data_IF_740418094073
#
_entry.id   IF_740418094073
#
_cell.length_a   1.000
_cell.length_b   1.000
_cell.length_c   1.000
_cell.angle_alpha   90.00
_cell.angle_beta   90.00
_cell.angle_gamma   90.00
#
_symmetry.space_group_name_H-M   'P 1'
#
loop_
_entity.id
_entity.type
_entity.pdbx_description
1 polymer ?
#
# COMPACT_ATOMS: atom_id res chain seq x y z
N UNK A 1 -9.79 -45.19 24.05
CA UNK A 1 -9.20 -44.07 23.43
C UNK A 1 -8.87 -43.17 24.50
N UNK A 2 -7.47 -42.51 24.33
CA UNK A 2 -6.93 -41.52 24.56
C UNK A 2 -7.83 -40.05 24.34
N UNK A 3 -8.32 -39.38 25.21
CA UNK A 3 -9.51 -38.08 24.75
C UNK A 3 -8.20 -37.22 23.94
N UNK A 4 -8.43 -36.44 22.53
CA UNK A 4 -7.83 -35.92 21.70
C UNK A 4 -8.70 -34.76 21.54
N UNK A 5 -8.55 -33.65 20.58
CA UNK A 5 -9.39 -32.52 19.91
C UNK A 5 -10.96 -32.64 19.76
N UNK A 6 -10.82 -33.63 18.81
CA UNK A 6 -11.77 -33.71 18.60
C UNK A 6 -12.91 -34.43 19.11
N UNK A 7 -12.96 -35.19 20.44
CA UNK A 7 -13.24 -35.87 21.54
C UNK A 7 -13.71 -35.02 22.19
N UNK A 8 -12.90 -34.33 22.03
CA UNK A 8 -13.36 -33.18 23.72
C UNK A 8 -14.74 -32.18 23.19
N UNK A 9 -14.23 -31.74 21.96
CA UNK A 9 -15.70 -31.09 21.16
C UNK A 9 -16.79 -32.01 20.64
N UNK A 10 -16.60 -33.29 20.43
CA UNK A 10 -17.76 -34.12 20.13
C UNK A 10 -18.62 -34.24 21.74
N UNK A 11 -18.05 -34.41 22.79
CA UNK A 11 -18.65 -34.62 24.13
C UNK A 11 -19.57 -33.13 24.44
N UNK A 12 -18.70 -31.79 24.32
CA UNK A 12 -19.34 -30.76 24.12
C UNK A 12 -19.68 -30.15 23.55
N UNK A 13 -19.81 -30.37 22.84
CA UNK A 13 -21.28 -30.30 21.59
C UNK A 13 -22.15 -31.49 21.16
N UNK A 14 -22.24 -32.19 21.71
CA UNK A 14 -23.16 -33.51 21.60
C UNK A 14 -24.39 -32.84 21.32
N UNK A 15 -24.98 -32.02 21.37
CA UNK A 15 -26.17 -31.22 21.18
C UNK A 15 -26.67 -31.03 20.01
N UNK A 16 -25.18 -30.40 19.30
CA UNK A 16 -25.05 -29.70 18.08
C UNK A 16 -25.72 -30.70 16.61
N UNK A 17 -26.80 -30.28 16.09
CA UNK A 17 -27.23 -30.70 14.99
C UNK A 17 -26.38 -30.47 13.88
N UNK A 18 -25.33 -31.05 12.84
CA UNK A 18 -24.85 -30.54 12.19
C UNK A 18 -25.77 -30.99 10.35
N UNK A 19 -26.52 -30.01 10.65
CA UNK A 19 -27.53 -29.61 9.37
C UNK A 19 -27.70 -28.49 8.36
N UNK A 20 -28.68 -28.07 7.59
CA UNK A 20 -28.36 -27.54 6.45
C UNK A 20 -28.88 -25.84 7.42
N UNK A 21 -29.78 -26.34 8.18
CA UNK A 21 -29.86 -25.00 9.23
C UNK A 21 -28.55 -24.44 9.78
N UNK A 22 -28.05 -25.61 10.15
CA UNK A 22 -26.82 -25.07 11.27
C UNK A 22 -25.69 -24.46 9.95
N UNK A 23 -25.42 -24.92 8.88
CA UNK A 23 -24.73 -24.66 7.77
C UNK A 23 -25.18 -23.11 7.51
N UNK A 24 -26.60 -22.91 7.32
CA UNK A 24 -27.05 -21.50 7.34
C UNK A 24 -26.98 -20.68 8.99
N UNK A 25 -27.05 -20.68 9.55
CA UNK A 25 -26.57 -19.90 10.88
C UNK A 25 -24.83 -19.82 10.80
N UNK A 26 -24.11 -20.37 10.21
CA UNK A 26 -22.78 -20.09 10.04
C UNK A 26 -22.42 -19.06 9.38
N UNK A 27 -23.35 -19.50 8.09
CA UNK A 27 -23.68 -18.27 6.75
C UNK A 27 -23.46 -16.81 7.48
N UNK A 28 -24.60 -17.13 7.82
CA UNK A 28 -25.24 -15.89 8.16
C UNK A 28 -23.80 -15.15 9.50
N UNK A 29 -23.70 -15.69 10.68
CA UNK A 29 -22.80 -15.23 11.21
C UNK A 29 -21.78 -15.03 10.85
N UNK A 30 -20.82 -14.97 9.65
CA UNK A 30 -20.02 -15.39 8.42
C UNK A 30 -20.40 -13.60 7.97
N UNK A 31 -21.53 -13.40 7.26
CA UNK A 31 -21.84 -12.46 6.12
C UNK A 31 -22.14 -11.42 7.13
N UNK A 32 -22.63 -11.54 8.44
CA UNK A 32 -23.01 -10.06 9.55
C UNK A 32 -21.31 -9.18 9.66
N UNK A 33 -20.48 -10.69 10.06
CA UNK A 33 -19.19 -9.95 10.03
C UNK A 33 -18.72 -8.96 8.95
N UNK A 34 -18.83 -9.65 7.83
CA UNK A 34 -18.28 -8.36 6.45
C UNK A 34 -19.10 -7.16 6.52
N UNK A 35 -20.07 -7.28 6.88
CA UNK A 35 -21.42 -6.37 6.99
C UNK A 35 -21.41 -5.64 8.11
N UNK A 36 -21.03 -6.23 9.11
CA UNK A 36 -20.89 -5.26 10.61
C UNK A 36 -21.39 -3.66 10.79
N UNK A 37 -20.61 -2.94 9.35
CA UNK A 37 -20.21 -1.97 9.64
C UNK A 37 -20.07 -1.03 8.07
N UNK A 38 -19.69 0.22 7.73
CA UNK A 38 -19.19 0.37 6.74
C UNK A 38 -17.65 0.46 6.60
N UNK A 39 -17.10 0.11 7.23
CA UNK A 39 -15.33 -0.16 7.48
C UNK A 39 -15.50 -1.71 7.19
N UNK A 40 -16.07 -2.52 7.51
CA UNK A 40 -16.14 -3.76 7.56
C UNK A 40 -16.33 -4.16 5.72
N UNK A 41 -17.60 -3.13 5.23
CA UNK A 41 -18.10 -3.04 4.43
C UNK A 41 -16.97 -2.84 3.09
N UNK A 42 -16.24 -1.82 3.32
CA UNK A 42 -15.38 -0.95 2.81
C UNK A 42 -14.06 -2.15 2.11
N UNK A 43 -13.20 -2.16 3.28
CA UNK A 43 -12.44 -3.14 3.41
C UNK A 43 -12.59 -4.68 2.85
N UNK A 44 -13.83 -5.43 3.29
CA UNK A 44 -13.88 -6.60 2.49
C UNK A 44 -13.96 -6.26 0.79
N UNK A 45 -14.90 -5.43 0.47
CA UNK A 45 -15.21 -5.29 -0.78
C UNK A 45 -13.99 -3.93 -1.46
N UNK A 46 -12.70 -4.02 -0.65
CA UNK A 46 -11.70 -3.20 -1.61
C UNK A 46 -10.11 -3.88 -0.81
N UNK A 47 -9.30 -2.78 -1.84
CA UNK A 47 -8.32 -3.62 -2.21
C UNK A 47 -7.03 -2.56 -1.14
N UNK A 48 -7.49 -1.85 -0.47
CA UNK A 48 -6.94 -0.89 0.31
C UNK A 48 -6.53 -1.77 1.79
N UNK A 49 -5.41 -1.44 2.11
CA UNK A 49 -4.71 -1.78 3.71
C UNK A 49 -4.39 -0.98 4.57
N UNK A 50 -5.31 -1.17 5.73
CA UNK A 50 -4.88 -0.61 6.92
C UNK A 50 -5.80 0.41 6.86
N UNK A 51 -6.72 1.30 5.83
CA UNK A 51 -7.51 2.54 5.83
C UNK A 51 -8.46 2.32 6.70
N UNK A 52 -9.76 0.87 6.38
CA UNK A 52 -10.67 0.84 7.21
C UNK A 52 -10.36 0.17 8.37
N UNK A 53 -10.63 0.51 9.92
CA UNK A 53 -10.97 -0.12 11.16
C UNK A 53 -11.41 -1.64 11.26
N UNK A 54 -11.12 -2.48 10.70
CA UNK A 54 -11.87 -3.88 10.91
C UNK A 54 -11.12 -4.69 12.63
N UNK A 55 -12.25 -5.05 13.26
CA UNK A 55 -11.41 -6.13 14.13
C UNK A 55 -12.49 -6.83 14.25
N UNK A 56 -12.11 -7.93 14.52
CA UNK A 56 -13.15 -9.37 15.22
C UNK A 56 -12.79 -8.96 16.91
N UNK A 57 -13.84 -8.92 17.37
CA UNK A 57 -14.00 -8.46 18.97
C UNK A 57 -14.30 -9.62 19.92
N UNK A 58 -14.39 -9.18 21.09
CA UNK A 58 -14.85 -10.25 21.86
C UNK A 58 -16.24 -10.54 21.74
N UNK A 59 -17.36 -9.79 21.28
CA UNK A 59 -18.54 -10.06 21.10
C UNK A 59 -18.39 -10.64 19.57
N UNK A 60 -18.30 -10.57 18.91
CA UNK A 60 -17.74 -11.67 17.32
C UNK A 60 -17.72 -13.40 18.50
N UNK A 61 -16.40 -13.44 19.16
CA UNK A 61 -16.15 -14.89 19.95
C UNK A 61 -17.37 -15.51 21.16
N UNK A 62 -17.49 -14.26 21.81
CA UNK A 62 -19.50 -14.75 22.06
C UNK A 62 -20.38 -15.33 21.41
N UNK A 63 -20.36 -14.48 20.53
CA UNK A 63 -21.98 -15.20 19.44
C UNK A 63 -21.35 -16.23 19.09
N UNK A 64 -20.06 -16.53 18.56
CA UNK A 64 -19.57 -18.02 18.17
C UNK A 64 -19.99 -19.04 19.10
N UNK A 65 -19.77 -19.45 20.30
CA UNK A 65 -19.55 -20.04 21.69
C UNK A 65 -21.49 -19.92 22.09
N UNK A 66 -21.92 -18.53 22.02
CA UNK A 66 -23.09 -18.93 22.38
C UNK A 66 -24.19 -19.09 21.35
N UNK A 67 -24.07 -18.43 20.11
CA UNK A 67 -25.49 -18.55 18.89
C UNK A 67 -24.78 -19.50 18.34
N UNK A 68 -23.47 -20.14 17.82
CA UNK A 68 -23.05 -21.14 17.19
C UNK A 68 -23.10 -22.56 18.07
N UNK A 69 -21.81 -22.57 18.58
CA UNK A 69 -21.82 -23.82 19.19
C UNK A 69 -22.65 -24.41 20.00
N UNK A 70 -23.04 -23.42 21.19
CA UNK A 70 -24.06 -23.50 22.39
C UNK A 70 -23.43 -24.43 23.84
N UNK A 71 -22.02 -23.95 23.62
CA UNK A 71 -21.41 -24.10 24.87
C UNK A 71 -20.63 -23.54 25.55
N UNK A 72 -20.51 -23.20 26.73
CA UNK A 72 -19.91 -22.25 27.87
C UNK A 72 -18.25 -23.08 27.42
N UNK A 73 -17.56 -21.40 26.89
CA UNK A 73 -16.29 -21.38 26.33
C UNK A 73 -14.85 -21.69 27.47
N UNK A 74 -15.21 -21.73 29.18
CA UNK A 74 -14.17 -21.27 29.71
C UNK A 74 -14.12 -23.06 30.17
N UNK A 75 -15.52 -23.67 30.25
CA UNK A 75 -15.50 -24.84 30.80
C UNK A 75 -14.26 -25.86 29.10
N UNK A 76 -14.92 -25.55 28.16
CA UNK A 76 -14.02 -26.11 26.96
C UNK A 76 -12.47 -25.63 26.43
N UNK A 77 -12.17 -24.94 26.85
CA UNK A 77 -11.11 -24.29 27.07
C UNK A 77 -9.70 -25.18 28.31
N UNK A 78 -10.32 -25.48 29.61
CA UNK A 78 -10.01 -26.30 30.84
C UNK A 78 -9.75 -27.47 29.97
N UNK A 79 -10.93 -28.26 29.16
CA UNK A 79 -10.49 -29.48 29.03
C UNK A 79 -9.57 -29.46 27.55
N UNK A 80 -9.37 -28.77 26.74
CA UNK A 80 -8.50 -28.54 25.45
C UNK A 80 -7.15 -28.49 26.34
N UNK A 81 -6.93 -27.44 27.32
CA UNK A 81 -5.41 -27.30 27.59
C UNK A 81 -5.13 -28.40 28.70
N UNK A 82 -6.17 -29.11 29.01
CA UNK A 82 -5.65 -30.53 29.63
C UNK A 82 -5.22 -31.76 28.68
N UNK A 83 -4.96 -31.64 27.27
CA UNK A 83 -4.96 -32.37 26.32
C UNK A 83 -3.23 -32.24 26.11
N UNK A 84 -2.46 -33.45 26.75
CA UNK A 84 -0.96 -33.59 26.20
C UNK A 84 -0.15 -33.10 24.99
N UNK A 85 -1.52 -32.70 23.83
CA UNK A 85 -0.89 -32.50 22.56
C UNK A 85 -0.64 -31.01 22.62
N UNK A 86 -1.63 -30.18 23.25
CA UNK A 86 -2.28 -28.88 23.92
C UNK A 86 -1.00 -27.83 24.06
N UNK A 87 -0.36 -27.09 23.72
CA UNK A 87 0.84 -26.40 24.58
C UNK A 87 -0.19 -25.27 25.01
N UNK A 88 -0.56 -24.57 25.93
CA UNK A 88 -1.40 -23.64 26.26
C UNK A 88 -0.31 -22.11 26.22
N UNK A 89 0.80 -22.76 26.51
CA UNK A 89 1.72 -20.98 25.91
C UNK A 89 1.81 -20.91 24.33
N UNK A 90 0.60 -21.39 23.19
CA UNK A 90 0.86 -21.41 21.69
C UNK A 90 -0.93 -20.78 21.78
N UNK A 91 -0.24 -19.24 21.85
CA UNK A 91 -1.92 -18.86 21.61
C UNK A 91 -2.61 -18.75 20.04
N UNK A 92 -2.15 -19.11 19.37
CA UNK A 92 -2.92 -19.82 18.08
C UNK A 92 -3.37 -21.45 18.09
N UNK A 93 -2.95 -22.58 18.28
CA UNK A 93 -2.85 -23.68 18.64
C UNK A 93 -3.48 -24.05 19.77
N UNK A 94 -3.49 -23.35 20.67
CA UNK A 94 -4.50 -23.09 21.99
C UNK A 94 -5.69 -22.55 22.38
N UNK A 95 -5.88 -21.44 21.01
CA UNK A 95 -6.80 -20.75 21.73
C UNK A 95 -8.20 -21.88 20.79
N UNK A 96 -9.22 -22.28 22.14
CA UNK A 96 -10.69 -22.75 21.89
C UNK A 96 -11.46 -22.45 20.54
N UNK A 97 -11.32 -20.98 20.51
CA UNK A 97 -11.88 -20.72 19.25
C UNK A 97 -11.58 -21.37 17.68
N UNK A 98 -10.04 -20.82 17.67
CA UNK A 98 -9.42 -21.41 16.52
C UNK A 98 -9.56 -22.99 16.38
N UNK A 99 -9.24 -23.99 17.86
CA UNK A 99 -9.68 -24.98 17.59
C UNK A 99 -11.12 -26.04 17.29
N UNK A 100 -11.82 -24.82 17.75
CA UNK A 100 -13.29 -25.28 17.42
C UNK A 100 -14.09 -24.76 15.38
N UNK A 101 -13.15 -23.80 15.19
CA UNK A 101 -13.31 -23.86 13.79
C UNK A 101 -12.62 -25.22 12.71
N UNK A 102 -11.47 -25.89 13.37
CA UNK A 102 -11.13 -27.15 12.62
C UNK A 102 -11.65 -27.98 13.07
N UNK A 103 -12.49 -28.15 14.35
CA UNK A 103 -13.30 -29.44 14.41
C UNK A 103 -14.77 -29.18 13.90
N UNK A 104 -15.62 -27.49 13.65
CA UNK A 104 -16.36 -27.62 12.76
C UNK A 104 -16.19 -28.07 11.22
N UNK A 105 -15.00 -27.93 10.86
CA UNK A 105 -14.70 -27.63 9.45
C UNK A 105 -14.41 -29.73 9.02
N UNK A 106 -14.51 -29.99 9.98
CA UNK A 106 -14.20 -31.46 10.08
C UNK A 106 -15.35 -31.90 10.36
N UNK A 107 -16.58 -31.64 11.25
CA UNK A 107 -17.86 -32.23 11.73
C UNK A 107 -18.97 -32.02 10.22
N UNK A 108 -18.61 -30.65 9.77
CA UNK A 108 -19.81 -30.31 8.48
C UNK A 108 -18.92 -31.38 7.57
N UNK A 109 -17.70 -31.38 7.26
CA UNK A 109 -17.21 -32.42 6.52
C UNK A 109 -17.98 -33.71 6.27
N UNK A 110 -17.96 -34.36 7.90
CA UNK A 110 -18.24 -35.50 8.34
C UNK A 110 -20.24 -35.38 8.21
N UNK A 111 -20.56 -34.68 8.17
CA UNK A 111 -21.95 -34.87 8.17
C UNK A 111 -22.85 -35.84 7.40
N UNK A 112 -23.54 -36.58 7.53
CA UNK A 112 -24.42 -37.53 6.88
C UNK A 112 -25.67 -36.42 6.18
N UNK A 113 -25.69 -35.48 6.83
CA UNK A 113 -27.00 -34.01 6.89
C UNK A 113 -26.75 -33.07 5.52
N UNK A 114 -25.76 -33.55 5.34
CA UNK A 114 -25.41 -32.15 4.54
C UNK A 114 -24.53 -33.10 2.83
N UNK A 115 -25.42 -32.65 1.89
CA UNK A 115 -24.85 -32.93 0.47
C UNK A 115 -23.71 -31.98 0.52
N UNK A 116 -22.78 -32.76 -0.54
CA UNK A 116 -21.24 -32.18 -0.83
C UNK A 116 -21.18 -30.65 -1.30
N UNK A 117 -22.14 -29.83 -1.97
CA UNK A 117 -22.36 -28.75 -2.15
C UNK A 117 -22.15 -27.85 -0.54
N UNK A 118 -23.26 -28.57 -0.14
CA UNK A 118 -23.82 -27.97 1.45
C UNK A 118 -22.11 -28.20 2.53
N UNK A 119 -21.60 -29.05 2.24
CA UNK A 119 -20.05 -29.30 3.01
C UNK A 119 -19.59 -28.22 2.51
N UNK A 120 -18.98 -28.02 1.22
CA UNK A 120 -17.99 -27.13 1.08
C UNK A 120 -18.46 -26.13 1.01
N UNK A 121 -19.93 -25.49 0.71
CA UNK A 121 -20.21 -23.70 1.34
C UNK A 121 -20.01 -23.45 2.66
N UNK A 122 -20.20 -24.45 4.08
CA UNK A 122 -19.74 -24.36 5.43
C UNK A 122 -18.53 -24.55 5.62
N UNK A 123 -17.87 -25.34 5.36
CA UNK A 123 -16.15 -25.59 5.37
C UNK A 123 -15.74 -23.97 5.07
N UNK A 124 -16.11 -23.66 4.02
CA UNK A 124 -16.11 -22.17 3.40
C UNK A 124 -16.00 -21.32 4.62
N UNK A 125 -17.60 -20.73 5.39
CA UNK A 125 -17.80 -20.10 5.71
C UNK A 125 -16.96 -20.18 7.06
N UNK A 126 -16.87 -21.14 7.56
CA UNK A 126 -15.70 -21.74 8.87
C UNK A 126 -14.74 -21.18 8.74
N UNK A 127 -13.88 -21.75 7.65
CA UNK A 127 -12.86 -21.21 7.25
C UNK A 127 -11.63 -19.77 7.47
N UNK A 128 -13.23 -18.77 6.40
CA UNK A 128 -13.46 -17.58 6.58
C UNK A 128 -13.08 -17.00 7.65
N UNK A 129 -14.15 -17.54 8.83
CA UNK A 129 -14.16 -16.50 10.00
C UNK A 129 -12.92 -16.83 10.95
N UNK A 130 -12.43 -18.27 10.51
CA UNK A 130 -10.94 -18.29 11.23
C UNK A 130 -10.23 -17.17 10.78
N UNK A 131 -9.67 -17.10 9.26
CA UNK A 131 -9.11 -16.24 8.56
C UNK A 131 -9.20 -14.62 9.01
N UNK A 132 -10.68 -14.17 8.92
CA UNK A 132 -11.06 -12.71 9.37
C UNK A 132 -10.48 -12.59 10.61
N UNK A 133 -10.36 -13.28 11.81
CA UNK A 133 -10.01 -13.56 13.20
C UNK A 133 -8.26 -13.42 13.01
N UNK A 134 -7.34 -14.18 12.40
CA UNK A 134 -6.62 -13.65 11.87
C UNK A 134 -5.77 -12.60 11.34
N UNK A 135 -6.52 -12.01 10.20
CA UNK A 135 -6.25 -11.26 9.51
C UNK A 135 -6.42 -9.94 10.12
N UNK A 136 -7.19 -9.47 11.20
CA UNK A 136 -8.26 -8.46 11.95
C UNK A 136 -7.60 -8.47 12.83
N UNK A 137 -7.02 -9.62 13.65
CA UNK A 137 -5.29 -9.23 14.53
C UNK A 137 -4.51 -8.77 14.04
N UNK A 138 -3.81 -9.14 12.60
CA UNK A 138 -2.72 -8.45 12.19
C UNK A 138 -2.80 -7.24 11.90
N UNK A 139 -3.98 -6.71 11.60
CA UNK A 139 -4.43 -5.66 11.03
C UNK A 139 -3.80 -4.56 12.30
N UNK A 140 -4.53 -5.04 13.04
CA UNK A 140 -4.14 -4.27 14.22
C UNK A 140 -2.46 -3.99 14.82
N UNK A 141 -1.79 -5.09 14.62
CA UNK A 141 -0.58 -5.04 15.05
C UNK A 141 0.31 -4.18 13.97
N UNK A 142 -0.22 -4.07 12.96
CA UNK A 142 0.62 -3.36 11.87
C UNK A 142 0.26 -2.07 11.81
N UNK A 143 -1.08 -1.66 11.46
CA UNK A 143 -1.65 -0.33 11.61
C UNK A 143 -2.82 -0.37 13.21
N UNK A 144 -1.74 0.20 14.01
CA UNK A 144 -2.42 0.63 15.32
C UNK A 144 -2.89 1.81 15.23
N UNK A 145 -3.20 2.73 13.98
CA UNK A 145 -3.91 3.95 13.69
C UNK A 145 -3.77 3.77 12.32
N UNK A 146 -5.08 4.19 11.72
CA UNK A 146 -5.79 3.86 10.14
C UNK A 146 -4.63 4.73 9.20
N UNK A 147 -3.92 3.82 8.27
CA UNK A 147 -3.30 4.74 6.97
C UNK A 147 -3.90 5.86 6.63
N UNK A 148 -3.19 6.99 6.48
CA UNK A 148 -3.87 7.95 4.98
C UNK A 148 -3.90 7.01 3.89
N UNK A 149 -5.11 7.55 3.49
CA UNK A 149 -5.98 6.61 2.25
C UNK A 149 -5.21 6.76 1.08
N UNK A 150 -4.25 7.74 0.23
CA UNK A 150 -3.46 8.53 -0.25
C UNK A 150 -1.89 7.45 -0.12
N UNK A 151 -1.42 7.31 1.04
CA UNK A 151 -0.19 6.70 0.89
C UNK A 151 -0.99 4.91 1.15
N UNK A 152 -1.80 4.08 1.54
CA UNK A 152 -2.22 2.92 1.11
C UNK A 152 -2.58 3.11 -0.86
N UNK A 153 -3.11 3.92 -0.96
CA UNK A 153 -3.38 3.64 -2.81
C UNK A 153 -1.84 3.35 -3.40
N UNK A 154 -1.05 4.57 -3.05
CA UNK A 154 0.50 4.40 -3.58
C UNK A 154 0.92 2.83 -2.92
N UNK A 155 1.03 2.46 -2.19
CA UNK A 155 1.30 1.28 -2.04
C UNK A 155 0.73 0.04 -2.23
N UNK A 156 -0.26 0.39 -2.76
CA UNK A 156 -1.25 -0.71 -3.41
C UNK A 156 -0.72 -0.53 -5.01
N UNK A 157 -0.75 0.80 -5.46
CA UNK A 157 -0.48 0.68 -7.13
C UNK A 157 1.38 0.47 -6.70
N UNK A 158 1.89 0.42 -6.18
CA UNK A 158 3.75 -0.35 -5.98
C UNK A 158 3.60 -2.01 -6.25
N UNK A 159 2.13 -2.80 -5.21
CA UNK A 159 2.72 -3.85 -5.72
C UNK A 159 2.66 -4.71 -6.73
N UNK A 160 3.14 -5.97 -7.16
CA UNK A 160 3.38 -6.55 -8.43
C UNK A 160 2.42 -7.71 -8.25
N UNK A 161 2.38 -8.29 -9.44
CA UNK A 161 1.36 -9.27 -9.26
C UNK A 161 1.63 -10.81 -8.74
N UNK A 162 2.65 -10.47 -7.95
CA UNK A 162 2.93 -11.81 -6.73
C UNK A 162 2.42 -11.34 -5.33
N UNK A 163 1.74 -10.41 -5.23
CA UNK A 163 0.90 -9.81 -4.48
C UNK A 163 -1.12 -10.66 -4.42
N UNK A 164 -1.22 -11.45 -3.74
CA UNK A 164 -2.81 -11.97 -3.58
C UNK A 164 -3.64 -10.70 -3.97
N UNK A 165 -3.22 -10.02 -2.82
CA UNK A 165 -4.49 -8.51 -3.17
C UNK A 165 -4.51 -8.41 -4.47
N UNK A 166 -3.15 -8.13 -5.00
CA UNK A 166 -3.23 -7.59 -6.72
C UNK A 166 -4.01 -8.60 -7.64
N UNK A 167 -3.85 -10.08 -7.60
CA UNK A 167 -4.13 -10.96 -8.43
C UNK A 167 -5.70 -11.19 -8.05
N UNK A 168 -6.19 -10.58 -6.93
CA UNK A 168 -8.00 -10.76 -6.91
C UNK A 168 -8.66 -9.84 -6.30
N UNK A 169 -8.01 -8.74 -7.04
CA UNK A 169 -8.26 -7.92 -6.46
C UNK A 169 -9.18 -7.08 -5.03
N UNK A 170 -9.66 -8.23 -4.26
CA UNK A 170 -10.34 -8.03 -3.03
C UNK A 170 -9.99 -8.44 -1.73
N UNK A 171 -9.66 -8.00 -0.43
CA UNK A 171 -9.77 -8.76 0.70
C UNK A 171 -10.69 -9.88 0.58
N UNK A 172 -11.82 -9.78 0.65
CA UNK A 172 -12.75 -11.16 0.62
C UNK A 172 -12.45 -12.26 -0.56
N UNK A 173 -12.32 -11.59 -1.46
CA UNK A 173 -11.58 -12.43 -2.85
C UNK A 173 -10.35 -13.14 -2.64
N UNK A 174 -9.26 -12.92 -1.87
CA UNK A 174 -7.98 -13.01 -1.37
C UNK A 174 -8.44 -14.31 -0.26
N UNK A 175 -9.35 -13.92 0.64
CA UNK A 175 -9.18 -14.70 1.75
C UNK A 175 -10.21 -16.03 1.13
N UNK A 176 -11.01 -15.65 0.11
CA UNK A 176 -12.04 -16.87 -0.22
C UNK A 176 -11.29 -18.10 -1.05
N UNK A 177 -10.15 -17.20 -1.69
CA UNK A 177 -9.13 -18.10 -2.21
C UNK A 177 -8.15 -19.18 -1.30
N UNK A 178 -8.61 -18.14 -0.68
CA UNK A 178 -6.94 -19.28 0.57
C UNK A 178 -7.22 -20.25 1.45
N UNK A 179 -9.06 -19.55 1.54
CA UNK A 179 -10.10 -21.06 2.20
C UNK A 179 -10.30 -22.08 1.24
N UNK A 180 -10.36 -21.61 0.03
CA UNK A 180 -10.49 -23.09 -0.99
C UNK A 180 -8.96 -23.95 -1.16
N UNK A 181 -8.28 -23.16 -0.63
CA UNK A 181 -6.87 -24.00 -0.77
C UNK A 181 -6.47 -24.94 0.42
N UNK A 182 -6.99 -23.85 1.17
CA UNK A 182 -6.85 -25.04 3.06
C UNK A 182 -8.16 -25.79 3.00
N UNK A 183 -8.81 -26.22 2.43
CA UNK A 183 -9.96 -27.25 2.61
C UNK A 183 -10.02 -27.86 1.21
N UNK A 184 -9.57 -27.59 0.47
CA UNK A 184 -8.78 -28.56 -0.54
C UNK A 184 -8.34 -30.26 -0.27
N UNK A 185 -9.27 -31.01 -1.17
CA UNK A 185 -8.96 -32.78 -0.95
C UNK A 185 -7.77 -33.22 -1.31
N UNK A 186 -7.08 -32.17 -2.12
CA UNK A 186 -5.64 -32.42 -2.43
C UNK A 186 -4.81 -31.36 -1.47
N UNK A 187 -4.89 -30.51 -0.55
CA UNK A 187 -4.51 -29.59 0.03
C UNK A 187 -3.40 -30.64 0.95
N UNK A 188 -2.92 -29.94 1.79
CA UNK A 188 -1.77 -30.39 2.88
C UNK A 188 -2.40 -30.50 3.95
N UNK A 189 -3.86 -29.79 4.47
CA UNK A 189 -4.20 -29.86 5.42
C UNK A 189 -5.35 -30.69 5.39
N UNK A 190 -6.13 -31.10 4.62
CA UNK A 190 -7.22 -32.03 4.35
C UNK A 190 -7.43 -33.00 4.66
N UNK A 191 -6.25 -34.10 5.63
CA UNK A 191 -6.65 -35.08 6.32
C UNK A 191 -6.83 -34.97 7.96
N UNK A 192 -6.47 -33.60 8.36
CA UNK A 192 -6.72 -32.73 9.22
C UNK A 192 -8.11 -32.45 9.86
N UNK A 193 -8.74 -31.99 8.23
CA UNK A 193 -10.06 -31.87 8.33
C UNK A 193 -11.12 -33.34 8.04
N UNK A 194 -10.53 -34.07 7.45
CA UNK A 194 -11.55 -35.57 7.02
C UNK A 194 -11.64 -36.07 8.05
N UNK A 195 -9.88 -36.47 8.91
CA UNK A 195 -10.42 -37.64 9.49
C UNK A 195 -10.13 -37.14 11.29
N UNK A 196 -9.37 -35.79 11.32
CA UNK A 196 -9.23 -35.15 12.89
C UNK A 196 -8.95 -36.05 14.35
N UNK A 197 -8.19 -36.98 13.73
CA UNK A 197 -7.94 -38.15 14.36
C UNK A 197 -6.21 -37.78 15.19
N UNK A 198 -5.57 -37.28 14.56
CA UNK A 198 -4.17 -36.13 14.87
C UNK A 198 -4.22 -35.18 15.36
N UNK A 199 -3.94 -34.60 16.63
CA UNK A 199 -4.16 -33.09 17.25
C UNK A 199 -2.90 -32.55 16.62
N UNK A 200 -1.65 -33.11 16.21
CA UNK A 200 -0.63 -32.44 15.45
C UNK A 200 -0.72 -32.06 14.32
N UNK A 201 -1.51 -32.65 13.39
CA UNK A 201 -2.14 -31.89 12.42
C UNK A 201 -3.04 -31.19 12.30
N UNK A 202 -4.09 -31.21 13.27
CA UNK A 202 -4.86 -29.62 13.59
C UNK A 202 -4.14 -28.80 14.03
N UNK A 203 -3.09 -28.98 15.00
CA UNK A 203 -1.98 -27.93 15.41
C UNK A 203 -1.31 -26.88 14.39
N UNK A 204 -0.76 -28.49 13.36
CA UNK A 204 0.05 -27.56 11.88
C UNK A 204 -1.33 -26.92 11.33
N UNK A 205 -2.61 -27.34 10.99
CA UNK A 205 -3.45 -26.47 9.95
C UNK A 205 -3.71 -25.30 10.56
N UNK A 206 -3.70 -24.91 11.66
CA UNK A 206 -4.25 -23.77 12.64
C UNK A 206 -3.11 -22.91 12.10
N UNK A 207 -1.65 -23.53 13.09
CA UNK A 207 -0.79 -22.46 12.56
C UNK A 207 -0.20 -22.00 11.54
N UNK A 208 0.14 -22.88 9.99
CA UNK A 208 0.17 -22.89 8.86
C UNK A 208 -0.69 -21.62 8.37
N UNK A 209 -2.12 -21.76 8.85
CA UNK A 209 -2.86 -20.86 8.06
C UNK A 209 -3.01 -19.43 8.83
N UNK A 210 -2.59 -19.41 10.05
CA UNK A 210 -1.62 -18.35 10.82
C UNK A 210 -1.18 -17.64 10.00
N UNK A 211 0.03 -18.31 10.01
CA UNK A 211 1.50 -17.54 9.86
C UNK A 211 1.63 -16.98 8.19
N UNK A 212 0.93 -17.76 7.68
CA UNK A 212 0.87 -17.49 5.94
C UNK A 212 -0.20 -15.96 6.04
N UNK A 213 -1.43 -15.71 6.62
CA UNK A 213 -2.10 -14.50 6.57
C UNK A 213 -0.84 -13.52 7.14
N UNK A 214 0.39 -13.89 8.42
CA UNK A 214 0.76 -12.72 9.16
C UNK A 214 2.09 -12.52 7.94
N UNK A 215 2.25 -13.28 7.58
CA UNK A 215 3.55 -13.51 6.28
C UNK A 215 3.11 -12.55 5.01
N UNK A 216 1.63 -13.13 4.27
CA UNK A 216 1.25 -12.03 3.45
C UNK A 216 1.65 -10.28 3.75
N UNK A 217 0.58 -10.22 4.90
CA UNK A 217 0.19 -8.76 5.74
C UNK A 217 1.52 -8.02 6.30
N UNK A 218 2.47 -8.71 6.20
CA UNK A 218 4.33 -7.95 6.53
C UNK A 218 4.37 -7.80 5.23
N UNK A 219 4.56 -8.52 4.25
CA UNK A 219 5.11 -8.14 2.81
C UNK A 219 4.48 -6.88 2.17
N UNK A 220 3.08 -6.61 2.49
CA UNK A 220 2.12 -5.35 2.23
C UNK A 220 2.94 -4.27 3.28
N UNK A 221 2.71 -4.62 4.06
CA UNK A 221 3.11 -3.77 5.26
C UNK A 221 5.06 -2.85 4.78
N UNK A 222 5.52 -3.83 4.73
CA UNK A 222 7.04 -3.43 4.51
C UNK A 222 6.82 -2.31 2.50
N UNK A 223 6.06 -2.92 2.18
CA UNK A 223 6.16 -1.76 0.62
C UNK A 223 5.40 -0.42 1.46
N UNK A 224 4.49 -0.41 2.33
CA UNK A 224 3.49 0.49 2.83
C UNK A 224 4.52 1.28 3.61
N UNK A 225 5.65 1.08 4.41
CA UNK A 225 6.50 1.76 5.15
C UNK A 225 7.48 2.29 4.45
N UNK A 226 8.05 1.78 3.28
CA UNK A 226 8.75 2.15 1.91
C UNK A 226 8.27 3.66 1.63
N UNK A 227 6.84 3.77 1.02
CA UNK A 227 5.68 4.63 1.04
C UNK A 227 5.50 5.51 1.86
N UNK A 228 5.60 5.60 2.58
CA UNK A 228 5.40 6.53 4.01
C UNK A 228 6.17 7.02 4.30
N UNK A 229 7.72 6.35 4.44
CA UNK A 229 8.79 7.07 4.27
C UNK A 229 9.17 7.60 3.36
N UNK A 230 9.02 7.44 2.09
CA UNK A 230 9.13 8.45 0.91
C UNK A 230 8.29 9.75 1.04
N UNK A 231 6.77 9.58 1.43
CA UNK A 231 6.31 10.44 1.87
C UNK A 231 6.27 11.14 2.68
N UNK A 232 7.16 10.87 4.04
CA UNK A 232 7.64 11.98 4.75
C UNK A 232 8.69 12.46 4.56
N UNK A 233 9.84 12.25 3.99
CA UNK A 233 10.99 12.32 3.25
C UNK A 233 10.26 13.73 2.67
N UNK A 234 9.54 13.42 1.68
CA UNK A 234 8.98 14.84 0.51
C UNK A 234 7.82 15.77 1.36
N UNK A 235 7.44 15.46 2.76
CA UNK A 235 6.53 16.48 3.98
C UNK A 235 7.97 17.31 4.43
N UNK A 236 8.96 16.39 4.95
CA UNK A 236 9.81 17.64 5.80
C UNK A 236 10.56 18.30 4.68
N UNK A 237 10.87 18.02 3.35
CA UNK A 237 11.07 18.82 2.60
C UNK A 237 9.93 20.27 2.04
N UNK A 238 8.68 19.91 2.30
CA UNK A 238 7.33 20.37 1.62
C UNK A 238 7.00 21.39 2.51
N UNK A 239 7.45 21.04 4.09
CA UNK A 239 7.31 21.77 5.34
C UNK A 239 8.48 22.99 5.13
N UNK A 240 9.08 22.45 4.41
CA UNK A 240 10.59 24.12 4.25
C UNK A 240 10.13 24.67 3.18
N UNK A 241 8.56 24.57 2.15
CA UNK A 241 8.76 25.06 1.00
C UNK A 241 7.13 25.64 1.23
N UNK A 242 6.18 24.99 2.01
CA UNK A 242 4.66 25.48 2.50
C UNK A 242 4.84 26.89 2.41
N UNK A 243 5.86 27.80 3.15
CA UNK A 243 5.93 29.05 3.75
C UNK A 243 5.99 29.87 2.18
N UNK A 244 6.69 29.22 1.04
CA UNK A 244 7.15 30.24 0.23
C UNK A 244 5.47 30.07 -0.89
N UNK A 245 4.79 28.90 -0.91
CA UNK A 245 4.05 28.57 -2.29
C UNK A 245 2.79 29.58 -2.08
N UNK A 246 2.83 30.00 -0.59
CA UNK A 246 1.17 30.91 -0.95
C UNK A 246 1.05 32.27 -1.36
N UNK A 247 2.67 32.78 -1.51
CA UNK A 247 2.85 34.09 -2.27
C UNK A 247 2.36 34.18 -3.78
N UNK A 248 3.03 33.06 -4.55
CA UNK A 248 3.41 32.90 -5.65
C UNK A 248 2.02 32.89 -6.24
N UNK A 249 0.70 32.73 -5.71
CA UNK A 249 -0.31 32.54 -6.11
C UNK A 249 -1.73 33.81 -6.07
N UNK A 250 -0.79 34.83 -5.37
CA UNK A 250 -0.96 36.32 -5.71
C UNK A 250 -1.21 37.07 -7.18
N UNK A 251 -0.34 37.33 -7.57
CA UNK A 251 0.18 37.96 -8.51
C UNK A 251 1.32 37.30 -9.78
N UNK A 252 0.65 36.79 -10.94
CA UNK A 252 1.36 36.33 -11.79
C UNK A 252 2.52 36.96 -12.41
N UNK A 253 1.93 37.81 -12.90
CA UNK A 253 2.90 38.67 -14.31
C UNK A 253 4.43 39.45 -13.17
N UNK A 254 3.90 40.20 -11.91
CA UNK A 254 5.15 40.00 -10.87
C UNK A 254 5.94 39.38 -10.88
N UNK A 255 5.45 37.82 -10.39
CA UNK A 255 6.16 36.89 -9.35
C UNK A 255 7.29 36.20 -10.62
N UNK A 256 6.67 35.87 -11.59
CA UNK A 256 7.46 35.17 -13.08
C UNK A 256 8.52 36.13 -13.25
N UNK A 257 8.27 37.21 -13.19
CA UNK A 257 9.73 37.98 -13.41
C UNK A 257 10.65 37.99 -12.77
N UNK A 258 10.32 38.31 -11.08
CA UNK A 258 10.86 37.62 -10.04
C UNK A 258 11.58 36.95 -9.43
N UNK A 259 11.00 35.28 -10.31
CA UNK A 259 11.45 34.07 -10.27
C UNK A 259 12.41 34.03 -11.39
N UNK A 260 12.54 34.56 -12.58
CA UNK A 260 13.44 34.43 -13.58
C UNK A 260 14.33 35.18 -13.13
N UNK A 261 14.24 36.38 -12.95
CA UNK A 261 15.67 37.44 -12.60
C UNK A 261 15.97 36.54 -11.54
N UNK A 262 15.96 36.06 -10.59
CA UNK A 262 16.24 35.07 -9.78
C UNK A 262 17.29 34.15 -10.75
N UNK A 263 16.57 32.86 -11.17
CA UNK A 263 16.97 31.56 -11.66
C UNK A 263 18.03 32.65 -12.26
N UNK A 264 18.32 33.12 -13.31
CA UNK A 264 19.18 34.06 -14.12
C UNK A 264 20.31 34.69 -13.23
N UNK A 265 20.13 35.23 -11.86
CA UNK A 265 21.32 36.03 -11.25
C UNK A 265 22.01 34.44 -9.99
N UNK A 266 21.59 33.23 -10.36
CA UNK A 266 22.14 32.66 -9.50
C UNK A 266 22.93 31.63 -10.71
N UNK A 267 22.54 31.16 -11.73
CA UNK A 267 22.81 30.32 -12.88
C UNK A 267 24.13 30.12 -13.00
N UNK A 268 24.92 31.32 -13.39
CA UNK A 268 26.40 31.34 -13.74
C UNK A 268 27.47 31.04 -12.71
N UNK A 269 26.81 30.60 -11.08
CA UNK A 269 27.10 30.27 -9.92
C UNK A 269 27.18 28.68 -9.76
N UNK A 270 27.96 27.87 -9.72
CA UNK A 270 27.25 26.87 -9.12
C UNK A 270 26.96 26.24 -7.91
N UNK A 271 27.89 27.20 -7.01
CA UNK A 271 27.48 27.09 -5.99
C UNK A 271 25.82 27.42 -5.34
N UNK A 272 25.80 28.19 -5.82
CA UNK A 272 24.46 29.24 -5.54
C UNK A 272 23.67 28.52 -6.89
N UNK A 273 23.80 27.68 -7.62
CA UNK A 273 22.80 27.15 -8.56
C UNK A 273 22.58 25.81 -8.09
N UNK A 274 23.57 25.15 -7.71
CA UNK A 274 23.51 23.33 -7.44
C UNK A 274 23.25 23.56 -6.28
N UNK A 275 22.25 22.77 -5.27
CA UNK A 275 21.47 22.68 -4.46
C UNK A 275 22.07 21.46 -4.29
N UNK A 276 22.45 20.12 -3.31
CA UNK A 276 22.92 18.77 -3.11
C UNK A 276 21.51 18.57 -2.63
N UNK A 277 20.55 18.77 -1.62
CA UNK A 277 19.57 18.73 -1.28
C UNK A 277 18.50 18.51 -2.36
N UNK A 278 18.21 19.26 -3.24
CA UNK A 278 17.26 19.52 -4.36
C UNK A 278 17.88 18.36 -5.32
N UNK A 279 19.02 17.97 -5.25
CA UNK A 279 19.38 17.61 -6.64
C UNK A 279 19.39 15.83 -6.41
N UNK A 280 19.34 15.42 -4.43
CA UNK A 280 19.17 14.29 -4.14
C UNK A 280 17.53 13.74 -4.10
N UNK A 281 16.47 15.27 -4.09
CA UNK A 281 14.92 15.11 -4.34
C UNK A 281 14.64 14.94 -5.12
N UNK A 282 15.36 15.17 -6.55
CA UNK A 282 14.69 15.29 -7.72
C UNK A 282 15.07 13.55 -8.32
N UNK A 283 16.80 13.49 -7.85
CA UNK A 283 16.71 11.36 -8.00
C UNK A 283 15.99 10.84 -7.41
N UNK A 284 15.82 10.79 -6.78
CA UNK A 284 14.72 10.34 -5.70
C UNK A 284 13.25 10.18 -6.45
N UNK A 285 12.46 11.44 -6.90
CA UNK A 285 11.24 11.40 -7.56
C UNK A 285 11.64 11.03 -9.04
N UNK A 286 12.73 10.57 -9.61
CA UNK A 286 13.02 10.44 -10.93
C UNK A 286 14.25 9.06 -10.97
N UNK A 287 13.98 8.39 -10.07
CA UNK A 287 14.86 7.39 -9.86
C UNK A 287 15.48 6.35 -10.81
N UNK A 288 14.84 6.29 -12.09
CA UNK A 288 15.80 6.03 -13.13
C UNK A 288 16.80 7.15 -14.34
N UNK A 289 16.44 8.25 -13.02
CA UNK A 289 17.84 9.11 -14.23
C UNK A 289 19.07 8.96 -13.33
N UNK A 290 20.17 8.68 -13.49
CA UNK A 290 21.56 8.39 -13.66
C UNK A 290 22.73 9.80 -12.96
N UNK A 291 22.30 10.35 -11.03
CA UNK A 291 22.64 10.68 -10.50
C UNK A 291 23.73 12.00 -11.07
N UNK A 292 24.99 10.94 -11.91
CA UNK A 292 26.33 11.61 -12.18
C UNK A 292 26.06 12.43 -13.40
N UNK A 293 24.82 12.34 -14.46
CA UNK A 293 24.71 12.19 -15.61
C UNK A 293 24.06 13.76 -15.47
N UNK A 294 22.95 14.13 -14.34
CA UNK A 294 22.35 14.78 -13.66
C UNK A 294 23.08 15.85 -13.52
N UNK A 295 23.88 16.02 -12.95
CA UNK A 295 24.52 16.53 -12.20
C UNK A 295 25.62 17.27 -13.14
N UNK A 296 26.51 16.59 -14.14
CA UNK A 296 27.57 17.03 -15.06
C UNK A 296 26.23 18.39 -15.81
N UNK A 297 25.61 17.83 -16.23
CA UNK A 297 24.07 18.53 -17.18
C UNK A 297 23.59 19.43 -16.48
N UNK A 298 23.90 19.96 -14.94
CA UNK A 298 23.23 21.63 -14.45
C UNK A 298 24.89 22.03 -14.53
N UNK A 299 26.09 21.15 -14.26
CA UNK A 299 27.45 21.80 -14.14
C UNK A 299 27.66 22.21 -15.66
N UNK A 300 27.37 22.23 -16.68
CA UNK A 300 27.38 22.64 -17.91
C UNK A 300 26.61 23.64 -18.04
N UNK A 301 25.16 23.42 -17.74
CA UNK A 301 24.21 24.86 -17.71
C UNK A 301 24.79 25.87 -17.67
N UNK A 302 25.17 25.70 -16.36
CA UNK A 302 26.02 26.81 -15.14
C UNK A 302 27.45 27.48 -16.01
N UNK A 303 27.98 26.51 -16.34
CA UNK A 303 29.66 26.86 -16.91
C UNK A 303 28.78 27.62 -18.46
N UNK A 304 28.16 27.20 -18.91
CA UNK A 304 27.82 27.81 -20.60
C UNK A 304 26.80 28.87 -20.58
N UNK A 305 26.11 29.33 -19.42
CA UNK A 305 25.17 30.30 -19.26
C UNK A 305 25.67 31.74 -19.82
N UNK A 306 26.88 32.02 -19.68
CA UNK A 306 27.90 33.04 -20.08
C UNK A 306 28.18 33.06 -21.29
N UNK A 307 28.49 32.13 -22.06
CA UNK A 307 29.20 31.42 -23.35
C UNK A 307 28.31 32.02 -24.22
N UNK A 308 29.07 31.85 -25.71
CA UNK A 308 28.11 32.33 -26.75
C UNK A 308 27.00 31.14 -27.15
N UNK A 309 27.26 30.15 -26.43
CA UNK A 309 26.06 29.25 -26.39
C UNK A 309 24.87 29.72 -25.43
N UNK A 310 25.01 30.97 -24.23
CA UNK A 310 24.04 31.03 -23.54
C UNK A 310 22.95 31.35 -24.01
N UNK A 311 22.73 31.90 -25.30
CA UNK A 311 21.03 32.01 -25.89
C UNK A 311 20.16 30.99 -25.72
N UNK A 312 20.67 29.71 -26.36
CA UNK A 312 20.25 28.42 -25.80
C UNK A 312 19.73 27.97 -24.38
N UNK A 313 20.67 28.10 -23.45
CA UNK A 313 20.40 27.52 -22.17
C UNK A 313 19.50 28.56 -21.68
N UNK A 314 19.88 29.95 -22.08
CA UNK A 314 18.56 31.01 -21.14
C UNK A 314 17.30 31.26 -21.49
N UNK A 315 17.08 30.60 -22.93
CA UNK A 315 15.32 30.25 -23.63
C UNK A 315 15.02 29.24 -22.84
N UNK A 316 15.93 27.97 -22.36
CA UNK A 316 15.75 26.84 -21.89
C UNK A 316 15.25 27.36 -20.10
N UNK A 317 15.77 28.10 -19.64
CA UNK A 317 15.51 28.29 -18.27
C UNK A 317 14.31 29.40 -18.22
N UNK A 318 14.34 30.27 -18.98
CA UNK A 318 12.54 31.02 -19.21
C UNK A 318 11.52 30.37 -19.95
N UNK A 319 11.74 29.43 -20.79
CA UNK A 319 10.80 28.72 -21.04
C UNK A 319 10.18 27.45 -20.29
N UNK A 320 11.36 27.22 -19.47
CA UNK A 320 10.85 26.40 -18.02
C UNK A 320 9.78 26.65 -17.33
N UNK A 321 10.34 28.19 -16.40
CA UNK A 321 9.46 29.12 -15.79
C UNK A 321 8.32 29.33 -16.20
N UNK A 322 7.90 29.89 -17.61
CA UNK A 322 6.78 30.31 -18.23
C UNK A 322 6.11 28.91 -18.24
N UNK A 323 6.65 28.13 -18.84
CA UNK A 323 5.91 26.57 -18.91
C UNK A 323 5.46 26.23 -17.60
N UNK A 324 6.33 26.27 -16.40
CA UNK A 324 5.43 26.22 -14.51
C UNK A 324 4.68 26.63 -14.33
N UNK A 325 4.75 28.04 -14.33
CA UNK A 325 3.65 29.03 -14.02
C UNK A 325 2.11 29.23 -14.93
N UNK A 326 2.64 29.05 -16.06
CA UNK A 326 1.13 29.03 -16.94
C UNK A 326 0.26 27.36 -16.57
N UNK A 327 1.18 25.87 -16.32
CA UNK A 327 0.40 25.16 -15.68
C UNK A 327 -0.70 25.61 -14.52
N UNK A 328 0.59 26.14 -13.35
CA UNK A 328 -0.07 26.22 -12.43
C UNK A 328 -0.82 27.14 -12.12
N UNK A 329 -1.18 28.36 -13.34
CA UNK A 329 -2.20 29.16 -13.40
C UNK A 329 -4.00 28.80 -14.02
N UNK A 330 -3.73 27.63 -14.97
CA UNK A 330 -4.75 26.75 -15.55
C UNK A 330 -5.23 25.83 -14.67
N UNK A 331 -4.57 25.44 -13.97
CA UNK A 331 -5.11 24.87 -12.49
C UNK A 331 -5.81 25.12 -11.56
N UNK A 332 -7.49 25.59 -12.05
CA UNK A 332 -8.05 26.39 -11.17
C UNK A 332 -8.40 25.44 -9.88
N UNK A 333 -7.72 24.15 -9.30
CA UNK A 333 -7.61 23.75 -8.23
C UNK A 333 -6.80 23.91 -7.24
N UNK A 334 -5.60 24.13 -7.94
CA UNK A 334 -4.49 24.24 -6.85
C UNK A 334 -4.02 26.29 -6.78
N UNK A 335 -5.64 27.04 -7.00
CA UNK A 335 -5.70 28.25 -6.62
C UNK A 335 -6.47 28.39 -5.42
N UNK A 336 -7.40 26.90 -5.02
CA UNK A 336 -8.23 26.94 -3.96
C UNK A 336 -7.33 25.78 -2.61
N UNK A 337 -6.34 25.34 -3.06
CA UNK A 337 -5.81 24.28 -2.03
C UNK A 337 -4.30 24.79 -1.98
N UNK A 338 -3.54 24.75 -0.85
CA UNK A 338 -2.58 25.53 -0.74
C UNK A 338 -1.26 24.56 -1.80
N UNK A 339 -0.60 25.06 -2.46
CA UNK A 339 0.18 24.69 -3.36
C UNK A 339 1.12 23.39 -2.72
N UNK A 340 0.81 22.54 -2.40
CA UNK A 340 2.31 21.25 -2.05
C UNK A 340 2.85 21.36 -3.15
N UNK A 341 4.79 21.25 -2.91
CA UNK A 341 5.55 21.21 -3.96
C UNK A 341 5.99 19.87 -4.35
N UNK A 342 5.79 19.02 -3.54
CA UNK A 342 5.66 17.40 -4.44
C UNK A 342 4.39 17.33 -5.80
N UNK A 343 3.54 17.47 -5.13
CA UNK A 343 2.22 17.56 -5.88
C UNK A 343 2.51 18.48 -7.45
N UNK A 344 2.96 19.77 -7.26
CA UNK A 344 3.53 20.46 -8.24
C UNK A 344 4.50 19.58 -9.66
N UNK A 345 5.22 18.88 -8.53
CA UNK A 345 6.73 18.19 -9.73
C UNK A 345 6.24 16.74 -9.99
N UNK A 346 5.39 15.96 -9.11
CA UNK A 346 4.85 15.32 -9.53
C UNK A 346 4.09 15.25 -11.06
N UNK A 347 2.88 16.10 -11.12
CA UNK A 347 2.25 16.89 -12.10
C UNK A 347 3.32 17.27 -13.22
N UNK A 348 4.26 17.88 -12.92
CA UNK A 348 4.98 18.57 -13.83
C UNK A 348 5.88 17.31 -14.55
N UNK A 349 6.33 16.24 -13.77
CA UNK A 349 6.83 14.83 -14.29
C UNK A 349 5.79 14.31 -15.41
N UNK A 350 4.67 14.28 -15.02
CA UNK A 350 3.68 13.63 -15.93
C UNK A 350 3.71 14.44 -17.31
N UNK A 351 3.60 15.48 -17.25
CA UNK A 351 3.65 16.51 -18.76
C UNK A 351 4.63 16.59 -19.19
N UNK A 352 5.86 16.48 -18.90
CA UNK A 352 7.31 16.57 -19.34
C UNK A 352 8.08 15.27 -20.03
N UNK A 353 6.82 13.69 -19.10
CA UNK A 353 7.06 12.96 -19.90
C UNK A 353 6.24 12.23 -20.76
N UNK A 354 5.07 13.08 -21.22
CA UNK A 354 4.09 12.80 -22.04
C UNK A 354 4.21 12.63 -23.55
N UNK A 355 4.50 11.64 -23.98
CA UNK A 355 4.60 11.28 -25.16
C UNK A 355 3.53 11.52 -26.36
N UNK A 356 2.35 11.80 -25.62
CA UNK A 356 1.25 12.40 -26.51
C UNK A 356 0.30 13.98 -26.55
N UNK A 357 1.78 14.90 -26.18
CA UNK A 357 1.18 16.03 -25.88
C UNK A 357 1.34 16.47 -27.15
N UNK A 358 0.91 17.86 -27.85
CA UNK A 358 0.95 18.23 -29.10
C UNK A 358 1.48 19.52 -28.83
N UNK A 359 1.72 20.62 -27.56
CA UNK A 359 2.18 21.48 -27.60
C UNK A 359 3.26 22.35 -27.87
N UNK A 360 3.28 22.61 -28.71
CA UNK A 360 4.58 23.21 -29.40
C UNK A 360 5.43 24.21 -28.19
N UNK A 361 5.09 24.71 -27.19
CA UNK A 361 5.74 24.71 -26.31
C UNK A 361 6.73 24.15 -25.42
N UNK A 362 5.72 22.85 -25.14
CA UNK A 362 6.56 21.69 -24.87
C UNK A 362 7.61 21.19 -25.37
N UNK A 363 6.94 21.03 -26.87
CA UNK A 363 8.22 20.41 -27.71
C UNK A 363 9.54 20.77 -27.57
N UNK A 364 9.53 22.30 -27.81
CA UNK A 364 10.41 23.30 -27.48
C UNK A 364 11.82 23.04 -26.53
N UNK A 365 10.55 23.16 -25.58
CA UNK A 365 11.19 23.26 -23.92
C UNK A 365 11.96 21.55 -23.86
N UNK A 366 11.70 20.40 -24.21
CA UNK A 366 12.08 19.17 -24.49
C UNK A 366 13.61 19.25 -25.12
N UNK A 367 13.37 19.95 -26.48
CA UNK A 367 14.68 19.83 -27.50
C UNK A 367 15.53 20.77 -27.05
N UNK A 368 15.21 21.69 -26.20
CA UNK A 368 16.37 22.45 -25.49
C UNK A 368 17.39 21.58 -24.44
N UNK A 369 16.30 20.94 -23.60
CA UNK A 369 16.70 20.41 -22.15
C UNK A 369 17.27 19.13 -23.12
N UNK A 370 16.97 18.10 -23.83
CA UNK A 370 17.47 17.27 -24.71
C UNK A 370 18.89 18.02 -24.85
N UNK A 371 19.07 19.04 -25.85
CA UNK A 371 20.40 18.95 -26.43
C UNK A 371 20.99 19.72 -25.03
N UNK A 372 21.08 19.99 -24.19
CA UNK A 372 22.00 20.14 -23.05
C UNK A 372 22.17 19.25 -22.74
N UNK A 373 21.73 18.31 -22.46
CA UNK A 373 22.00 16.71 -22.31
C UNK A 373 22.98 16.12 -22.86
N UNK A 374 22.75 16.11 -23.87
CA UNK A 374 23.87 15.56 -24.82
C UNK A 374 24.83 16.52 -24.98
N UNK A 375 24.97 17.91 -24.72
CA UNK A 375 26.39 18.80 -25.03
C UNK A 375 27.41 18.25 -23.82
N UNK A 376 26.14 18.05 -22.79
CA UNK A 376 27.22 17.79 -21.17
C UNK A 376 27.96 16.63 -21.00
N UNK A 377 26.87 15.24 -21.73
CA UNK A 377 27.26 14.00 -21.16
C UNK A 377 27.63 13.65 -22.37
N UNK A 378 27.81 13.76 -23.64
CA UNK A 378 27.56 12.80 -24.74
C UNK A 378 27.25 11.86 -24.96
N UNK A 379 26.38 11.46 -24.34
CA UNK A 379 25.30 10.13 -24.07
C UNK A 379 24.93 10.18 -25.63
N UNK A 380 24.14 8.75 -26.37
CA UNK A 380 23.65 8.58 -27.33
C UNK A 380 22.18 7.79 -26.92
N UNK A 381 22.03 7.22 -25.15
CA UNK A 381 21.06 6.73 -25.27
C UNK A 381 19.85 7.38 -25.22
N UNK A 382 18.60 7.11 -26.07
CA UNK A 382 17.51 8.58 -25.73
C UNK A 382 17.03 8.16 -24.33
N UNK A 383 16.74 6.98 -23.87
CA UNK A 383 16.12 6.90 -22.47
C UNK A 383 16.65 7.41 -21.29
N UNK A 384 18.05 7.15 -21.30
CA UNK A 384 18.95 7.91 -20.21
C UNK A 384 18.85 9.91 -20.65
N UNK A 385 18.76 9.86 -21.97
CA UNK A 385 18.85 11.60 -22.00
C UNK A 385 17.67 12.17 -21.83
N UNK A 386 16.46 11.22 -21.93
CA UNK A 386 15.08 11.50 -21.40
C UNK A 386 14.50 11.50 -20.09
N UNK A 387 15.26 11.14 -19.51
CA UNK A 387 15.11 10.94 -18.05
C UNK A 387 16.34 11.89 -17.32
N UNK A 388 17.21 12.02 -17.82
CA UNK A 388 18.19 13.26 -17.50
C UNK A 388 17.62 14.76 -17.73
N UNK A 389 16.86 14.63 -19.20
CA UNK A 389 15.93 15.80 -19.44
C UNK A 389 15.23 16.10 -18.55
N UNK A 390 14.06 15.07 -18.06
CA UNK A 390 13.08 15.50 -17.11
C UNK A 390 14.09 15.85 -15.87
N UNK A 391 14.56 15.77 -15.37
CA UNK A 391 15.05 15.82 -13.95
C UNK A 391 15.95 17.36 -14.32
N UNK A 392 16.46 17.58 -15.17
CA UNK A 392 16.52 18.98 -15.15
C UNK A 392 15.58 20.38 -15.16
N UNK A 393 14.33 19.89 -15.99
CA UNK A 393 13.33 20.41 -15.74
C UNK A 393 12.98 21.00 -14.62
N UNK A 394 12.51 19.35 -14.02
CA UNK A 394 11.88 19.72 -12.67
C UNK A 394 12.76 19.87 -11.97
N UNK A 395 13.80 20.45 -11.77
CA UNK A 395 15.11 20.70 -11.06
C UNK A 395 15.14 22.49 -11.16
N UNK A 396 14.96 22.93 -12.21
CA UNK A 396 15.02 24.55 -12.59
C UNK A 396 13.89 25.02 -11.96
N UNK A 397 12.72 24.25 -11.98
CA UNK A 397 11.48 24.39 -11.07
C UNK A 397 11.57 24.57 -9.70
N UNK A 398 11.46 23.52 -9.07
CA UNK A 398 12.34 23.36 -7.67
C UNK A 398 13.36 24.24 -7.43
N UNK A 399 14.58 24.80 -8.17
CA UNK A 399 15.49 25.27 -7.53
C UNK A 399 14.71 26.86 -7.17
N UNK A 400 13.90 27.30 -8.28
CA UNK A 400 13.20 29.00 -8.61
C UNK A 400 12.23 28.36 -7.18
N UNK A 401 11.16 28.32 -6.94
CA UNK A 401 10.46 28.18 -6.26
C UNK A 401 10.52 28.28 -4.73
N UNK A 402 12.29 27.39 -4.77
CA UNK A 402 12.70 27.63 -3.14
C UNK A 402 13.80 28.86 -2.79
N UNK A 403 13.68 30.18 -3.71
CA UNK A 403 14.03 31.36 -3.85
C UNK A 403 14.27 31.85 -2.36
N UNK A 404 13.40 31.90 -1.82
CA UNK A 404 13.41 32.83 -0.59
C UNK A 404 14.11 31.81 0.56
N UNK A 405 14.18 30.58 0.30
CA UNK A 405 14.90 30.08 1.12
C UNK A 405 16.09 29.92 1.35
N UNK A 406 16.75 30.21 0.06
CA UNK A 406 18.16 30.22 0.13
C UNK A 406 18.22 31.65 -0.34
N UNK A 407 17.70 32.99 -0.57
CA UNK A 407 17.72 34.08 -0.44
C UNK A 407 17.13 35.25 1.57
N UNK A 408 16.68 34.35 1.35
CA UNK A 408 16.70 35.03 3.32
C UNK A 408 17.46 34.37 4.07
N UNK A 409 18.36 35.40 4.50
CA UNK A 409 19.12 35.45 4.85
C UNK A 409 19.80 36.85 5.45
#
# INVERSE_FOLDING_TARGET
>A
MAKNIEGVFAEACHDLVIDAMFARRISQYRHAFVFKNADHIKFFGGNLTGVEVVRFTDDDRDRWFEEILKVEEGVLAQELVALPTVNPTFKVSSDTMNLSCAWLMHTLYASPKLNDTQKQAAMMDVGLVLQYKFLTSRLFRHFRYPADRATAEATYALLSGKFAIKQYGTWNAVLEQRTRDLISPQGLHFKAISKMDNDLEVIYLLNDTQSRIRDMLKNIYDVFLQVHHQGMRIQSSSALVDYDGEVVLKDRNRNLLAYTRYLQSIVSDRHSFIKEELLELICKLMYTTPPRLFRQTLEWISDNYRQARAKRVGELLDETLIHSFDYLAEERTMVRTHVDLPTLLARLRGVYTSSRSIDPALFSLREKAEWCVKQATGNRNDSVIASVRTAVLLYLVIRTMTMRHYTGS
#
